data_IF_613804320192
#
_entry.id   IF_613804320192
#
_cell.length_a   1.000
_cell.length_b   1.000
_cell.length_c   1.000
_cell.angle_alpha   90.00
_cell.angle_beta   90.00
_cell.angle_gamma   90.00
#
_symmetry.space_group_name_H-M   'P 1'
#
loop_
_entity.id
_entity.type
_entity.pdbx_description
1 polymer ?
#
# COMPACT_ATOMS: atom_id res chain seq x y z
N UNK A 1 -27.72 -10.78 22.88
CA UNK A 1 -26.74 -9.70 22.91
C UNK A 1 -25.86 -9.66 21.49
N UNK A 2 -26.14 -8.37 20.57
CA UNK A 2 -25.10 -8.70 19.62
C UNK A 2 -24.11 -7.74 19.74
N UNK A 3 -22.87 -9.05 19.35
CA UNK A 3 -21.24 -8.46 20.24
C UNK A 3 -20.74 -6.62 19.39
N UNK A 4 -20.24 -6.01 20.23
CA UNK A 4 -20.38 -4.30 19.80
C UNK A 4 -19.85 -4.14 18.44
N UNK A 5 -20.14 -3.33 17.34
CA UNK A 5 -19.84 -3.44 16.18
C UNK A 5 -18.18 -3.08 16.34
N UNK A 6 -17.69 -4.03 15.14
CA UNK A 6 -15.91 -3.79 15.34
C UNK A 6 -15.43 -2.61 15.02
N UNK A 7 -14.62 -1.44 15.85
CA UNK A 7 -14.07 -0.60 15.65
C UNK A 7 -13.14 -0.59 15.24
N UNK A 8 -12.64 0.25 14.08
CA UNK A 8 -11.67 1.03 13.62
C UNK A 8 -10.96 1.80 13.93
N UNK A 9 -9.87 2.00 14.50
CA UNK A 9 -8.48 2.81 15.10
C UNK A 9 -7.69 3.17 14.04
N UNK A 10 -7.72 4.31 13.70
CA UNK A 10 -6.76 5.19 12.96
C UNK A 10 -5.56 4.87 13.49
N UNK A 11 -4.32 3.76 12.61
CA UNK A 11 -2.86 4.05 13.30
C UNK A 11 -2.02 4.92 12.80
N UNK A 12 -2.37 6.23 12.87
CA UNK A 12 -1.51 7.07 12.19
C UNK A 12 -0.31 7.40 11.03
N UNK A 13 -0.55 5.51 10.38
CA UNK A 13 0.08 5.16 9.28
C UNK A 13 -0.11 6.52 8.47
N UNK A 14 1.11 6.47 7.18
CA UNK A 14 0.78 6.93 6.05
C UNK A 14 1.65 6.28 4.99
N UNK A 15 1.72 6.64 3.59
CA UNK A 15 2.02 6.17 2.81
C UNK A 15 3.35 5.71 3.29
N UNK A 16 4.60 6.44 3.86
CA UNK A 16 5.89 6.09 3.93
C UNK A 16 5.90 4.68 4.78
N UNK A 17 5.06 4.55 5.13
CA UNK A 17 5.30 3.29 6.34
C UNK A 17 5.02 2.13 5.39
N UNK A 18 4.67 2.03 3.72
CA UNK A 18 4.36 1.08 3.50
C UNK A 18 5.59 0.67 2.22
N UNK A 19 6.84 1.66 1.93
CA UNK A 19 7.73 1.71 0.75
C UNK A 19 8.71 0.76 1.84
N UNK A 20 8.37 -0.11 2.86
CA UNK A 20 10.27 -0.65 2.95
C UNK A 20 9.95 -1.60 2.09
N UNK A 21 8.59 -2.71 1.51
CA UNK A 21 8.98 -3.48 0.22
C UNK A 21 7.62 -3.08 -0.06
N UNK A 22 7.95 -3.10 -1.58
CA UNK A 22 6.65 -2.67 -2.49
C UNK A 22 6.57 -3.98 -3.90
N UNK A 23 5.33 -4.82 -3.80
CA UNK A 23 5.16 -5.57 -4.67
C UNK A 23 4.95 -4.85 -6.18
N UNK A 24 5.49 -5.44 -7.09
CA UNK A 24 5.64 -5.08 -8.49
C UNK A 24 5.37 -6.15 -9.39
N UNK A 25 5.10 -6.01 -10.31
CA UNK A 25 5.51 -7.07 -11.70
C UNK A 25 6.31 -6.97 -12.51
N UNK A 26 7.22 -8.06 -12.60
CA UNK A 26 8.69 -8.43 -13.00
C UNK A 26 8.49 -7.72 -14.82
N UNK A 27 9.38 -6.93 -15.02
CA UNK A 27 9.20 -6.35 -16.51
C UNK A 27 9.71 -7.10 -17.17
N UNK A 28 10.30 -8.65 -16.90
CA UNK A 28 10.77 -9.77 -17.06
C UNK A 28 10.32 -10.87 -17.75
N UNK A 29 9.45 -11.22 -17.15
CA UNK A 29 8.62 -12.34 -16.69
C UNK A 29 7.01 -12.35 -16.20
N UNK A 30 6.64 -10.78 -16.04
CA UNK A 30 5.32 -10.12 -15.85
C UNK A 30 4.81 -11.06 -14.40
N UNK A 31 5.71 -11.65 -13.47
CA UNK A 31 5.33 -12.58 -12.27
C UNK A 31 5.50 -11.56 -11.01
N UNK A 32 5.86 -11.91 -10.03
CA UNK A 32 5.96 -11.31 -9.16
C UNK A 32 7.37 -10.69 -8.41
N UNK A 33 7.65 -9.60 -8.78
CA UNK A 33 9.15 -9.01 -8.16
C UNK A 33 8.66 -8.15 -6.77
N UNK A 34 10.06 -7.81 -5.70
CA UNK A 34 9.85 -6.95 -4.65
C UNK A 34 10.91 -5.67 -4.93
N UNK A 35 10.35 -4.91 -4.23
CA UNK A 35 11.25 -3.70 -4.37
C UNK A 35 11.33 -3.57 -2.78
N UNK A 36 12.65 -3.81 -2.34
CA UNK A 36 13.05 -3.77 -0.99
C UNK A 36 14.06 -2.35 -0.72
N UNK A 37 13.98 -1.56 -0.10
CA UNK A 37 15.01 -0.88 1.16
C UNK A 37 16.20 -1.98 1.34
N UNK A 38 17.40 -1.45 0.69
CA UNK A 38 18.37 -2.10 1.14
C UNK A 38 19.03 -1.64 2.58
N UNK A 39 19.35 -2.40 3.43
CA UNK A 39 19.65 -1.98 4.96
C UNK A 39 20.74 -1.26 4.70
N UNK A 40 20.95 0.32 4.40
CA UNK A 40 21.67 0.90 4.86
C UNK A 40 22.11 1.21 6.81
N UNK A 41 22.87 0.92 6.96
CA UNK A 41 23.60 1.25 8.46
C UNK A 41 23.51 2.81 8.45
N UNK A 42 22.69 3.37 9.25
CA UNK A 42 22.19 4.55 10.15
C UNK A 42 21.57 5.47 9.02
N UNK A 43 20.80 5.10 8.22
CA UNK A 43 19.88 5.87 7.65
C UNK A 43 18.60 6.90 8.55
N UNK A 44 18.13 7.82 9.12
CA UNK A 44 17.40 8.69 9.87
C UNK A 44 16.42 8.12 8.98
N UNK A 45 15.27 7.86 9.85
CA UNK A 45 13.83 7.43 9.55
C UNK A 45 13.40 8.01 8.36
N UNK A 46 13.76 9.82 8.81
CA UNK A 46 13.16 10.39 7.07
C UNK A 46 13.42 10.32 5.97
N UNK A 47 14.71 9.94 6.31
CA UNK A 47 15.33 9.93 4.55
C UNK A 47 15.38 8.41 4.01
N UNK A 48 13.90 7.16 4.98
CA UNK A 48 13.75 5.94 3.93
C UNK A 48 13.06 6.61 2.20
N UNK A 49 12.97 7.47 2.04
CA UNK A 49 12.17 7.54 0.92
C UNK A 49 13.71 7.58 0.35
N UNK A 50 14.61 7.96 0.12
CA UNK A 50 16.28 8.34 -1.04
C UNK A 50 17.16 7.18 -0.41
N UNK A 51 17.08 6.58 0.50
CA UNK A 51 17.60 4.47 0.51
C UNK A 51 17.84 4.08 -0.67
N UNK A 52 18.62 3.50 -0.71
CA UNK A 52 19.10 2.75 -2.03
C UNK A 52 18.36 1.69 -2.13
N UNK A 53 17.23 1.09 -3.46
CA UNK A 53 16.22 -0.12 -3.34
C UNK A 53 17.11 -0.98 -4.65
N UNK A 54 16.72 -2.39 -3.64
CA UNK A 54 16.66 -3.44 -4.88
C UNK A 54 15.44 -4.07 -5.38
N UNK A 55 15.53 -4.37 -6.41
CA UNK A 55 14.38 -4.87 -7.28
C UNK A 55 14.90 -6.14 -7.33
N UNK A 56 14.26 -7.13 -7.06
CA UNK A 56 14.52 -8.56 -6.94
C UNK A 56 12.99 -9.44 -7.66
N UNK A 57 13.17 -10.33 -8.71
CA UNK A 57 12.20 -10.97 -8.65
C UNK A 57 13.31 -12.52 -8.51
N UNK A 58 11.89 -13.51 -7.89
CA UNK A 58 12.51 -14.75 -7.75
C UNK A 58 12.92 -15.94 -8.73
N UNK A 59 11.68 -15.56 -9.72
CA UNK A 59 11.12 -16.44 -10.76
C UNK A 59 12.23 -16.62 -11.68
N UNK A 60 12.63 -15.28 -11.99
CA UNK A 60 13.59 -15.35 -13.55
C UNK A 60 14.76 -14.86 -12.42
N UNK A 61 15.12 -14.43 -11.43
CA UNK A 61 16.42 -13.95 -11.20
C UNK A 61 16.89 -12.42 -11.73
N UNK A 62 15.75 -11.66 -12.27
CA UNK A 62 16.26 -10.21 -12.43
C UNK A 62 16.29 -9.58 -10.91
N UNK A 63 17.53 -9.10 -11.28
CA UNK A 63 17.80 -8.32 -10.13
C UNK A 63 18.49 -6.73 -10.34
N UNK A 64 18.03 -5.45 -9.76
CA UNK A 64 18.24 -4.33 -10.02
C UNK A 64 18.86 -3.73 -9.07
N UNK A 65 19.75 -2.58 -8.53
CA UNK A 65 19.46 -1.73 -7.60
C UNK A 65 19.06 -0.22 -7.70
N UNK A 66 18.67 0.33 -7.59
CA UNK A 66 18.29 1.82 -7.69
C UNK A 66 19.42 2.38 -6.98
N UNK A 67 19.99 3.38 -6.61
CA UNK A 67 20.94 4.13 -6.03
C UNK A 67 20.98 5.51 -5.58
N UNK A 68 19.49 5.95 -5.47
CA UNK A 68 19.06 6.78 -5.05
C UNK A 68 18.77 8.47 -5.85
N UNK A 69 17.67 8.99 -5.95
CA UNK A 69 17.66 10.21 -6.93
C UNK A 69 15.84 10.51 -6.63
N UNK A 70 15.52 11.11 -7.60
CA UNK A 70 14.20 11.65 -7.71
C UNK A 70 13.31 10.19 -7.20
N UNK A 71 12.12 10.66 -6.55
CA UNK A 71 11.32 9.43 -5.53
C UNK A 71 10.19 10.07 -5.63
N UNK A 72 9.15 9.94 -5.92
CA UNK A 72 8.22 10.52 -5.85
C UNK A 72 6.54 9.54 -5.54
N UNK A 73 6.47 9.72 -4.04
CA UNK A 73 5.22 8.78 -3.89
C UNK A 73 3.78 10.14 -5.19
N UNK A 74 3.15 9.04 -4.78
CA UNK A 74 1.54 9.39 -5.93
C UNK A 74 0.81 10.10 -5.08
N UNK A 75 1.37 12.05 -5.25
CA UNK A 75 0.82 13.12 -4.62
C UNK A 75 -1.31 13.08 -4.70
N UNK A 76 -1.78 13.21 -3.95
CA UNK A 76 -2.70 13.30 -3.74
C UNK A 76 -3.96 11.90 -3.83
N UNK A 77 -5.27 11.94 -4.16
CA UNK A 77 -6.42 11.26 -3.85
C UNK A 77 -6.26 9.84 -4.73
N UNK A 78 -5.18 9.78 -5.82
CA UNK A 78 -5.57 8.74 -6.28
C UNK A 78 -4.42 7.58 -5.82
N UNK A 79 -5.31 6.63 -6.27
CA UNK A 79 -4.13 5.50 -5.62
C UNK A 79 -2.70 5.14 -6.53
N UNK A 80 -1.66 4.57 -6.14
CA UNK A 80 -0.49 4.60 -6.90
C UNK A 80 -0.44 3.38 -7.89
N UNK A 81 -0.35 3.88 -9.37
CA UNK A 81 -0.53 2.88 -10.35
C UNK A 81 1.01 1.88 -10.40
N UNK A 82 2.38 2.78 -9.87
CA UNK A 82 3.36 2.56 -10.08
C UNK A 82 4.37 2.75 -8.95
N UNK A 83 4.98 1.63 -8.63
CA UNK A 83 6.17 2.12 -7.69
C UNK A 83 7.11 3.38 -7.86
N UNK A 84 7.50 4.19 -7.05
CA UNK A 84 7.83 5.32 -6.75
C UNK A 84 9.61 5.45 -7.39
N UNK A 85 9.85 4.04 -7.37
CA UNK A 85 11.96 3.88 -7.54
C UNK A 85 12.21 3.57 -9.26
N UNK A 86 11.33 2.46 -9.53
CA UNK A 86 11.65 2.16 -10.75
C UNK A 86 10.81 2.13 -11.85
N UNK A 87 9.26 2.81 -11.21
CA UNK A 87 8.47 2.71 -12.23
C UNK A 87 7.45 1.89 -12.64
N UNK A 88 7.63 0.66 -12.01
CA UNK A 88 6.69 -0.49 -12.46
C UNK A 88 5.81 -0.69 -11.80
N UNK A 89 4.64 -1.14 -12.69
CA UNK A 89 2.94 -1.44 -12.44
C UNK A 89 3.61 -2.19 -11.12
N UNK A 90 2.30 -1.63 -10.25
CA UNK A 90 2.43 -2.87 -8.83
C UNK A 90 1.31 -4.00 -9.53
N UNK A 91 1.98 -4.81 -8.12
CA UNK A 91 1.44 -6.34 -8.30
C UNK A 91 0.22 -6.23 -7.68
N UNK A 92 -0.19 -5.46 -6.55
CA UNK A 92 -1.45 -5.63 -5.99
C UNK A 92 -2.16 -3.86 -6.39
N UNK A 93 -2.46 -4.31 -7.74
CA UNK A 93 -3.87 -3.56 -8.38
C UNK A 93 -5.48 -4.33 -9.02
N UNK A 94 -6.27 -3.64 -8.63
CA UNK A 94 -7.42 -4.05 -9.01
C UNK A 94 -8.40 -2.94 -9.92
N UNK A 95 -8.44 -2.94 -11.12
CA UNK A 95 -9.69 -1.46 -11.65
C UNK A 95 -11.20 -2.13 -11.09
N UNK A 96 -11.68 -1.01 -11.08
CA UNK A 96 -12.98 -1.09 -10.02
C UNK A 96 -13.59 0.04 -11.25
N UNK A 97 -15.11 -0.25 -11.21
CA UNK A 97 -15.88 0.59 -11.57
C UNK A 97 -15.88 1.98 -11.15
N UNK A 98 -15.32 2.64 -9.57
CA UNK A 98 -15.20 3.79 -9.38
C UNK A 98 -13.90 4.02 -9.17
N UNK A 99 -12.87 3.43 -9.87
CA UNK A 99 -11.54 3.88 -9.84
C UNK A 99 -10.65 2.38 -9.65
N UNK A 100 -9.08 2.26 -9.51
CA UNK A 100 -8.20 1.78 -9.54
C UNK A 100 -8.02 1.44 -7.90
N UNK A 101 -8.05 0.27 -7.00
CA UNK A 101 -7.83 0.19 -6.13
C UNK A 101 -6.03 -0.51 -6.31
N UNK A 102 -5.05 0.11 -5.39
CA UNK A 102 -3.78 -0.62 -5.01
C UNK A 102 -3.20 -0.17 -3.35
N UNK A 103 -2.22 -1.02 -3.79
CA UNK A 103 -1.42 -1.26 -2.62
C UNK A 103 0.12 -1.42 -2.47
N UNK A 104 1.02 -0.80 -1.93
CA UNK A 104 2.48 -1.48 -1.91
C UNK A 104 2.82 -2.42 -1.55
N UNK A 105 2.30 -3.17 -0.66
CA UNK A 105 2.70 -4.47 -0.09
C UNK A 105 0.68 -4.53 0.57
N UNK A 106 1.01 -6.21 1.37
CA UNK A 106 0.13 -6.70 2.20
C UNK A 106 -0.24 -5.92 3.60
N UNK A 107 1.31 -5.46 4.18
CA UNK A 107 0.87 -4.93 5.29
C UNK A 107 -0.37 -3.49 4.90
N UNK A 108 0.04 -2.69 3.85
CA UNK A 108 -0.99 -1.92 3.67
C UNK A 108 -2.91 -2.32 2.83
N UNK A 109 -2.74 -3.32 2.26
CA UNK A 109 -3.67 -3.82 1.79
C UNK A 109 -4.55 -4.68 3.29
N UNK A 110 -3.73 -5.16 3.89
CA UNK A 110 -4.61 -5.09 5.97
C UNK A 110 -5.20 -3.91 6.16
N UNK A 111 -4.05 -3.16 6.18
CA UNK A 111 -5.06 -1.95 6.80
C UNK A 111 -6.25 -1.57 6.21
N UNK A 112 -6.24 -1.36 4.82
CA UNK A 112 -6.84 -1.04 4.32
C UNK A 112 -7.90 -1.93 4.30
N UNK A 113 -8.11 -3.34 4.08
CA UNK A 113 -9.26 -4.47 4.46
C UNK A 113 -9.88 -3.72 5.70
N UNK A 114 -8.98 -3.88 6.82
CA UNK A 114 -9.42 -3.70 8.05
C UNK A 114 -10.42 -2.62 9.27
N UNK A 115 -9.68 -1.42 7.73
CA UNK A 115 -10.70 -0.32 8.00
C UNK A 115 -11.91 0.10 7.15
N UNK A 116 -12.10 -1.27 5.96
CA UNK A 116 -13.35 -0.70 5.30
C UNK A 116 -14.46 -1.79 5.39
N UNK A 117 -13.92 -2.57 5.92
CA UNK A 117 -14.83 -3.98 7.10
C UNK A 117 -15.57 -3.57 8.43
N UNK A 118 -14.66 -2.06 8.78
CA UNK A 118 -15.21 -1.60 10.38
C UNK A 118 -16.57 -0.69 9.82
N UNK A 119 -17.54 -0.94 10.82
CA UNK A 119 -18.92 -0.39 10.55
C UNK A 119 -18.35 1.05 11.39
N UNK A 120 -17.44 1.28 12.26
CA UNK A 120 -17.38 2.35 13.00
C UNK A 120 -15.98 2.64 12.99
N UNK A 121 -15.62 3.71 12.52
CA UNK A 121 -13.71 4.57 12.44
C UNK A 121 -14.03 5.46 12.74
N UNK A 122 -13.04 5.39 13.89
CA UNK A 122 -12.50 6.38 14.68
C UNK A 122 -11.17 7.41 14.09
N UNK A 123 -11.14 7.97 14.12
CA UNK A 123 -10.09 9.39 13.44
C UNK A 123 -9.11 9.61 14.97
N UNK A 124 -8.00 9.39 14.94
CA UNK A 124 -7.20 10.29 15.83
C UNK A 124 -7.81 11.31 16.65
N UNK A 125 -8.13 11.90 17.66
CA UNK A 125 -8.37 13.13 18.36
C UNK A 125 -7.93 14.02 17.40
N UNK A 126 -8.46 15.26 17.55
CA UNK A 126 -8.54 16.67 16.83
C UNK A 126 -6.88 17.23 17.48
N UNK A 127 -6.74 17.51 18.96
CA UNK A 127 -5.52 17.48 19.78
C UNK A 127 -4.25 16.17 19.98
N UNK A 128 -4.86 15.39 18.80
CA UNK A 128 -3.29 14.57 18.84
C UNK A 128 -2.56 15.25 18.02
N UNK A 129 -1.51 15.03 18.59
CA UNK A 129 0.16 15.76 18.03
C UNK A 129 0.85 15.05 16.46
N UNK A 130 0.01 14.11 16.46
CA UNK A 130 0.02 12.84 14.94
C UNK A 130 -0.07 13.70 13.29
N UNK A 131 0.06 13.18 12.38
CA UNK A 131 -0.04 13.41 11.13
C UNK A 131 -1.78 14.01 10.83
N UNK A 132 -1.86 14.81 10.37
CA UNK A 132 -3.71 14.96 9.86
C UNK A 132 -4.07 14.24 8.36
N UNK A 133 -3.19 13.99 7.68
CA UNK A 133 -3.21 13.60 6.82
C UNK A 133 -2.75 11.99 6.57
N UNK A 134 -3.11 10.88 7.27
CA UNK A 134 -2.99 9.52 7.34
C UNK A 134 -3.50 8.83 5.51
N UNK A 135 -2.80 7.82 5.30
CA UNK A 135 -3.43 6.83 4.71
C UNK A 135 -5.22 6.39 4.22
N UNK A 136 -5.55 6.25 5.62
CA UNK A 136 -6.69 6.23 5.74
C UNK A 136 -7.38 7.31 5.46
N UNK A 137 -7.06 8.54 5.54
CA UNK A 137 -7.68 9.88 5.56
C UNK A 137 -7.76 9.93 3.95
N UNK A 138 -6.60 9.82 3.43
CA UNK A 138 -6.45 10.09 1.99
C UNK A 138 -7.08 9.44 0.74
N UNK A 139 -7.49 8.14 1.80
CA UNK A 139 -8.56 7.32 0.55
C UNK A 139 -9.28 7.91 -0.42
N UNK A 140 -9.58 7.77 -1.32
CA UNK A 140 -10.72 8.22 -1.99
C UNK A 140 -12.02 8.18 -1.43
N UNK A 141 -13.14 9.07 -2.28
CA UNK A 141 -14.34 8.79 -1.13
C UNK A 141 -15.15 7.59 -1.34
N UNK A 142 -14.92 7.17 -2.75
CA UNK A 142 -16.05 6.00 -3.31
C UNK A 142 -15.16 4.73 -2.14
N UNK A 143 -13.94 4.75 -1.28
CA UNK A 143 -13.14 3.70 -1.60
C UNK A 143 -13.96 3.62 0.74
N UNK A 144 -13.95 4.61 0.83
CA UNK A 144 -14.30 5.22 2.07
C UNK A 144 -16.21 4.74 2.18
N UNK A 145 -16.75 5.25 1.33
CA UNK A 145 -18.58 4.90 1.38
C UNK A 145 -19.03 3.57 1.90
N UNK A 146 -19.60 3.05 2.39
CA UNK A 146 -20.13 1.93 3.02
C UNK A 146 -21.05 1.16 2.22
N UNK A 147 -21.53 2.13 1.02
CA UNK A 147 -22.49 1.03 -0.16
C UNK A 147 -21.12 0.59 -1.01
N UNK A 148 -20.04 0.89 -0.94
CA UNK A 148 -18.57 -0.04 -1.59
C UNK A 148 -17.83 -0.98 -0.79
N UNK A 149 -18.33 -1.26 0.25
CA UNK A 149 -17.52 -2.05 1.19
C UNK A 149 -17.51 -3.39 0.85
N UNK A 150 -18.59 -4.17 -0.19
CA UNK A 150 -18.59 -5.74 -0.09
C UNK A 150 -17.41 -5.38 -1.51
N UNK A 151 -17.70 -4.40 -2.16
CA UNK A 151 -17.32 -4.66 -3.02
C UNK A 151 -15.45 -4.40 -3.35
N UNK A 152 -15.32 -3.59 -2.54
CA UNK A 152 -13.64 -3.17 -2.23
C UNK A 152 -12.88 -4.20 -1.17
N UNK A 153 -14.03 -5.01 -0.14
CA UNK A 153 -13.17 -5.69 0.16
C UNK A 153 -13.04 -7.22 -0.98
N UNK A 154 -13.99 -7.57 -1.45
CA UNK A 154 -13.48 -8.46 -2.84
C UNK A 154 -12.70 -7.95 -3.33
N UNK A 155 -12.27 -6.49 -3.63
CA UNK A 155 -10.98 -6.19 -4.43
C UNK A 155 -9.75 -6.59 -3.66
N UNK A 156 -9.62 -6.78 -2.06
CA UNK A 156 -8.82 -6.71 -1.28
C UNK A 156 -8.53 -8.36 -1.22
N UNK A 157 -9.75 -9.19 -1.35
CA UNK A 157 -9.40 -10.80 -1.38
C UNK A 157 -9.04 -11.24 -2.57
N UNK A 158 -9.39 -10.88 -3.65
CA UNK A 158 -8.67 -10.80 -4.87
C UNK A 158 -7.28 -10.36 -4.92
N UNK A 159 -6.73 -9.80 -4.40
CA UNK A 159 -5.31 -9.14 -4.56
C UNK A 159 -4.43 -10.19 -3.67
N UNK A 160 -5.16 -10.68 -2.07
CA UNK A 160 -4.25 -11.19 -1.22
C UNK A 160 -3.89 -12.38 -2.03
N UNK A 161 -5.64 -13.04 -2.61
CA UNK A 161 -5.18 -14.54 -3.23
C UNK A 161 -4.52 -14.72 -4.49
N UNK A 162 -3.99 -13.69 -4.96
CA UNK A 162 -3.03 -13.22 -6.57
C UNK A 162 -1.55 -13.39 -5.75
N UNK A 163 -1.08 -12.66 -4.68
CA UNK A 163 -0.01 -13.28 -3.84
C UNK A 163 0.33 -14.79 -3.71
N UNK A 164 -0.70 -14.86 -2.51
CA UNK A 164 -0.52 -16.64 -2.50
C UNK A 164 -0.18 -17.91 -3.47
N UNK A 165 -0.82 -17.40 -4.63
CA UNK A 165 -0.98 -18.59 -5.55
C UNK A 165 0.07 -18.20 -6.56
N UNK A 166 0.79 -17.24 -6.51
CA UNK A 166 1.88 -16.51 -7.20
C UNK A 166 3.44 -16.24 -6.18
N UNK A 167 3.49 -16.81 -5.03
CA UNK A 167 4.34 -17.17 -3.66
C UNK A 167 4.84 -18.75 -4.20
#
# INVERSE_FOLDING_TARGET
MSPPPARFRDPLSTEYDFIDVILVRCPRCARIARVQAQPTAEAPPHTRLFTPRRLVCRTCGLSRTWQGGWAALSGGSRAPDHDPYFRLPLWLQVETRHGVLSAYNLRQLDLLGKFVAAPLRERAPWYGTGPRMTYVARLPAWVKSAKNREEVLRAVDRMRACVVSAG
#
